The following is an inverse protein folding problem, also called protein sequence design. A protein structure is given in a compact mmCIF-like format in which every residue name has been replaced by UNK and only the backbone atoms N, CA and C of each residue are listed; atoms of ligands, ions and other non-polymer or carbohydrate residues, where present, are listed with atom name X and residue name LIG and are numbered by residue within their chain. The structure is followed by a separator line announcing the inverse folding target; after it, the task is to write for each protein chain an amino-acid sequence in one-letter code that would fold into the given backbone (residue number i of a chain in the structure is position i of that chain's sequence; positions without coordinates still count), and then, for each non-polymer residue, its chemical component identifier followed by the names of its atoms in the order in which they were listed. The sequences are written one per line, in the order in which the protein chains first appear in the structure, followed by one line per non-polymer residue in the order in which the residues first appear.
data_IF_560266379161
#
_entry.id   IF_560266379161
#
_cell.length_a   1.000
_cell.length_b   1.000
_cell.length_c   1.000
_cell.angle_alpha   90.00
_cell.angle_beta   90.00
_cell.angle_gamma   90.00
#
_symmetry.space_group_name_H-M   'P 1'
#
loop_
_entity.id
_entity.type
_entity.pdbx_description
1 polymer ?
#
# COMPACT_ATOMS: atom_id res chain seq x y z
N UNK A 1 11.73 0.05 16.98
CA UNK A 1 11.70 -0.10 15.58
C UNK A 1 11.98 -2.25 15.62
N UNK A 2 11.73 -2.59 14.51
CA UNK A 2 12.38 -4.27 14.20
C UNK A 2 13.26 -4.00 13.68
N UNK A 3 14.05 -4.57 13.85
CA UNK A 3 15.80 -4.26 13.49
C UNK A 3 16.60 -5.95 12.42
N UNK A 4 16.68 -5.68 11.28
CA UNK A 4 18.02 -7.21 10.99
C UNK A 4 18.96 -7.33 11.29
N UNK A 5 19.68 -8.34 11.57
CA UNK A 5 21.32 -8.21 11.77
C UNK A 5 21.83 -8.98 10.80
N UNK A 6 22.81 -9.05 9.74
CA UNK A 6 23.58 -9.88 9.73
C UNK A 6 25.11 -9.51 9.79
N UNK A 7 25.52 -10.81 10.78
CA UNK A 7 26.89 -11.22 10.85
C UNK A 7 27.17 -12.61 11.09
N UNK A 8 27.86 -13.32 10.66
CA UNK A 8 28.57 -14.23 10.76
C UNK A 8 28.58 -14.99 12.05
N UNK A 9 28.92 -13.87 13.58
CA UNK A 9 29.66 -14.12 15.09
C UNK A 9 28.36 -14.61 15.54
N UNK A 10 28.35 -15.71 16.66
CA UNK A 10 27.22 -15.81 17.00
C UNK A 10 27.62 -14.73 18.43
N UNK A 11 28.82 -14.39 18.44
CA UNK A 11 29.18 -13.19 19.84
C UNK A 11 28.95 -12.25 19.61
N UNK A 12 29.07 -11.87 18.00
CA UNK A 12 28.48 -10.38 17.84
C UNK A 12 26.55 -10.07 17.91
N UNK A 13 26.21 -11.51 17.84
CA UNK A 13 24.81 -11.67 17.66
C UNK A 13 23.91 -11.08 19.32
N UNK A 14 24.58 -12.11 20.13
CA UNK A 14 24.13 -11.74 21.80
C UNK A 14 24.57 -10.66 21.55
N UNK A 15 26.26 -9.43 21.69
CA UNK A 15 25.89 -8.63 21.99
C UNK A 15 25.13 -7.54 21.23
N UNK A 16 25.01 -7.58 20.51
CA UNK A 16 23.94 -6.46 19.64
C UNK A 16 22.46 -6.61 20.18
N UNK A 17 21.83 -8.23 20.37
CA UNK A 17 21.12 -8.02 20.41
C UNK A 17 20.60 -7.49 22.13
N UNK A 18 22.01 -8.09 23.05
CA UNK A 18 21.52 -7.20 24.40
C UNK A 18 21.79 -5.86 23.80
N UNK A 19 22.44 -4.90 23.38
CA UNK A 19 22.43 -3.81 23.51
C UNK A 19 21.04 -3.22 22.69
N UNK A 20 21.01 -3.75 21.82
CA UNK A 20 19.78 -2.99 20.54
C UNK A 20 18.81 -3.26 21.54
N UNK A 21 18.42 -4.86 22.39
CA UNK A 21 17.29 -5.20 23.43
C UNK A 21 17.40 -4.06 24.10
N UNK A 22 18.25 -3.33 24.81
CA UNK A 22 17.83 -2.48 25.69
C UNK A 22 17.56 -1.02 25.57
N UNK A 23 17.53 -0.88 24.11
CA UNK A 23 17.14 0.46 23.60
C UNK A 23 15.12 0.39 23.23
N UNK A 24 15.37 -1.02 23.23
CA UNK A 24 13.27 -1.10 23.42
C UNK A 24 13.22 -1.59 22.05
N UNK A 25 14.14 -2.00 20.96
CA UNK A 25 14.19 -2.60 19.59
C UNK A 25 14.13 -3.86 19.41
N UNK A 26 13.25 -4.78 19.00
CA UNK A 26 13.39 -6.19 18.52
C UNK A 26 14.46 -6.39 17.35
N UNK A 27 15.21 -7.54 17.74
CA UNK A 27 16.27 -7.92 16.79
C UNK A 27 15.97 -9.16 16.41
N UNK A 28 16.30 -9.51 14.78
CA UNK A 28 16.12 -10.92 14.47
C UNK A 28 18.12 -10.90 13.66
N UNK A 29 18.06 -11.83 14.02
CA UNK A 29 20.21 -12.11 13.93
C UNK A 29 20.04 -13.52 12.75
N UNK A 30 20.96 -13.34 11.66
CA UNK A 30 20.73 -14.02 10.17
C UNK A 30 22.73 -14.13 10.34
N UNK A 31 23.09 -14.97 10.30
CA UNK A 31 24.28 -15.59 10.16
C UNK A 31 24.85 -15.12 8.40
N UNK A 32 23.90 -15.66 7.65
CA UNK A 32 23.46 -15.65 6.30
C UNK A 32 22.47 -14.12 5.95
N UNK A 33 23.69 -13.86 4.97
CA UNK A 33 22.93 -12.22 4.04
C UNK A 33 21.64 -12.65 3.62
N UNK A 34 21.61 -13.61 2.63
CA UNK A 34 20.17 -13.99 1.75
C UNK A 34 19.48 -14.15 3.04
N UNK A 35 19.25 -15.16 3.59
CA UNK A 35 18.20 -15.17 4.56
C UNK A 35 18.16 -13.94 5.52
N UNK A 36 18.98 -13.01 5.18
CA UNK A 36 18.34 -11.41 6.16
C UNK A 36 17.81 -10.55 5.26
N UNK A 37 18.04 -10.25 3.88
CA UNK A 37 17.45 -10.31 2.81
C UNK A 37 15.99 -11.02 2.55
N UNK A 38 15.89 -11.95 2.49
CA UNK A 38 14.52 -13.12 2.13
C UNK A 38 13.37 -12.23 3.59
N UNK A 39 14.69 -12.20 5.21
CA UNK A 39 13.41 -11.38 5.75
C UNK A 39 12.70 -10.05 5.76
N UNK A 40 13.86 -9.53 5.63
CA UNK A 40 13.47 -8.44 5.17
C UNK A 40 12.34 -8.13 3.37
N UNK A 41 12.63 -9.16 3.38
CA UNK A 41 11.59 -9.29 1.65
C UNK A 41 9.92 -9.50 1.89
N UNK A 42 10.00 -10.20 3.26
CA UNK A 42 8.89 -11.09 3.68
C UNK A 42 8.40 -9.94 4.89
N UNK A 43 8.61 -9.05 5.22
CA UNK A 43 8.32 -8.54 6.74
C UNK A 43 8.69 -6.88 6.46
N UNK A 44 7.22 -6.48 5.88
CA UNK A 44 7.26 -4.94 6.06
C UNK A 44 7.48 -4.38 7.50
N UNK A 45 7.31 -4.90 8.15
CA UNK A 45 7.78 -4.39 9.68
C UNK A 45 8.88 -3.88 10.20
N UNK A 46 10.00 -4.74 9.65
CA UNK A 46 11.79 -4.34 9.42
C UNK A 46 11.79 -2.81 9.04
N UNK A 47 12.60 -2.01 10.06
CA UNK A 47 12.75 -0.89 9.92
C UNK A 47 14.28 -0.20 9.30
N UNK A 48 14.85 -1.46 10.06
CA UNK A 48 16.67 -1.24 10.08
C UNK A 48 17.53 -2.67 9.59
N UNK A 49 18.11 -2.47 9.03
CA UNK A 49 19.22 -3.43 8.75
C UNK A 49 20.53 -2.86 9.09
N UNK A 50 21.46 -4.18 9.74
CA UNK A 50 22.32 -4.27 10.36
C UNK A 50 23.49 -4.93 9.58
N UNK A 51 24.14 -4.50 8.98
CA UNK A 51 25.24 -5.84 7.95
C UNK A 51 26.40 -5.95 8.59
N UNK A 52 27.48 -6.84 8.75
CA UNK A 52 28.75 -6.63 8.33
C UNK A 52 29.38 -6.81 7.36
N UNK A 53 30.38 -6.43 7.23
CA UNK A 53 31.24 -6.27 5.72
C UNK A 53 31.29 -7.91 4.90
N UNK A 54 30.71 -8.70 5.79
CA UNK A 54 31.17 -10.52 5.68
C UNK A 54 30.40 -11.47 5.74
N UNK A 55 28.92 -10.77 5.78
CA UNK A 55 28.06 -12.32 6.14
C UNK A 55 28.19 -13.49 5.70
N UNK A 56 27.48 -14.91 5.50
CA UNK A 56 27.86 -15.38 4.97
C UNK A 56 26.99 -15.43 3.11
N UNK A 57 27.60 -15.68 2.21
CA UNK A 57 26.94 -16.01 1.13
C UNK A 57 26.58 -14.96 0.08
N UNK A 58 27.15 -13.67 1.04
CA UNK A 58 26.61 -12.52 0.37
C UNK A 58 27.89 -11.69 0.88
N UNK A 59 28.35 -10.33 0.13
CA UNK A 59 29.26 -9.14 1.03
C UNK A 59 28.27 -8.16 1.02
N UNK A 60 28.70 -7.38 2.73
CA UNK A 60 28.11 -6.65 3.09
C UNK A 60 27.77 -5.29 2.35
N UNK A 61 28.84 -4.93 1.25
CA UNK A 61 28.36 -3.96 0.25
C UNK A 61 26.82 -4.57 -0.50
N UNK A 62 27.13 -5.33 -1.22
CA UNK A 62 26.16 -6.43 -1.83
C UNK A 62 24.71 -5.67 -1.30
N UNK A 63 24.43 -6.68 -0.15
CA UNK A 63 23.49 -6.94 0.94
C UNK A 63 23.08 -5.57 1.12
N UNK A 64 23.57 -4.27 0.97
CA UNK A 64 23.01 -2.96 0.92
C UNK A 64 22.51 -2.86 0.17
N UNK A 65 23.56 -2.54 -0.75
CA UNK A 65 22.59 -2.31 -2.25
C UNK A 65 20.99 -2.98 -2.51
N UNK A 66 21.30 -4.37 -2.07
CA UNK A 66 19.82 -5.44 -2.40
C UNK A 66 18.83 -5.33 -1.65
N UNK A 67 19.31 -4.52 -0.33
CA UNK A 67 18.17 -3.90 0.71
C UNK A 67 17.85 -2.74 0.39
N UNK A 68 18.72 -1.72 -0.14
CA UNK A 68 18.30 -0.40 -0.52
C UNK A 68 17.24 -0.80 -2.41
N UNK A 69 17.67 -1.74 -3.07
CA UNK A 69 16.58 -1.83 -4.37
C UNK A 69 15.39 -2.67 -3.79
N UNK A 70 15.63 -3.49 -2.92
CA UNK A 70 14.13 -4.03 -2.38
C UNK A 70 13.22 -3.03 -1.72
N UNK A 71 13.74 -1.83 -0.53
CA UNK A 71 13.13 -1.41 -0.47
C UNK A 71 12.57 -0.13 -1.16
N UNK A 72 13.07 0.45 -2.50
CA UNK A 72 12.93 1.74 -3.26
C UNK A 72 12.46 2.50 -2.58
N UNK A 73 10.97 3.03 -3.30
CA UNK A 73 10.48 4.46 -2.89
C UNK A 73 9.48 4.02 -1.99
N UNK A 74 8.54 2.94 -1.93
CA UNK A 74 7.74 2.53 -1.30
C UNK A 74 7.93 1.82 0.27
N UNK A 75 9.08 1.72 0.40
CA UNK A 75 9.42 0.83 1.99
C UNK A 75 10.72 2.18 2.65
N UNK A 76 10.45 1.97 3.83
CA UNK A 76 11.44 3.18 5.10
C UNK A 76 12.26 1.91 5.45
N UNK A 77 13.32 2.05 4.78
CA UNK A 77 14.41 1.34 5.15
C UNK A 77 15.91 1.76 5.79
N UNK A 78 16.16 1.73 6.95
CA UNK A 78 17.60 1.91 7.44
C UNK A 78 18.86 1.38 7.23
N UNK A 79 19.43 1.20 6.28
CA UNK A 79 21.00 0.31 6.24
C UNK A 79 22.31 0.56 6.76
N UNK A 80 22.78 -0.05 8.08
CA UNK A 80 23.87 0.52 8.76
C UNK A 80 24.87 -0.82 8.26
N UNK A 81 26.30 -0.35 7.76
CA UNK A 81 27.48 -1.22 7.55
C UNK A 81 28.02 -1.16 8.90
N UNK A 82 28.31 -2.63 9.20
CA UNK A 82 29.49 -2.66 10.97
C UNK A 82 30.84 -3.06 9.90
N UNK A 83 31.82 -3.03 10.23
CA UNK A 83 33.68 -3.11 10.18
C UNK A 83 34.04 -2.88 11.21
N UNK A 84 35.40 -4.14 11.51
CA UNK A 84 36.07 -3.96 12.54
C UNK A 84 37.34 -2.87 11.92
N UNK A 85 37.43 -2.43 10.99
CA UNK A 85 38.46 -2.14 9.76
C UNK A 85 38.05 -0.10 9.98
N UNK A 86 38.97 0.37 9.89
CA UNK A 86 39.02 2.08 10.20
C UNK A 86 39.66 2.09 8.95
N UNK A 87 38.64 1.87 7.81
CA UNK A 87 38.81 1.83 6.35
C UNK A 87 38.19 2.69 5.71
N UNK A 88 38.59 4.03 5.83
CA UNK A 88 37.71 4.98 5.04
C UNK A 88 36.98 4.94 3.71
N UNK A 89 38.03 4.30 2.49
CA UNK A 89 37.01 4.11 1.61
C UNK A 89 36.14 2.93 1.43
N UNK A 90 36.04 2.08 2.54
CA UNK A 90 35.11 1.03 2.60
C UNK A 90 33.81 1.79 2.93
N UNK A 91 33.79 2.56 3.83
CA UNK A 91 32.86 3.65 4.27
C UNK A 91 32.22 4.34 3.12
N UNK A 92 32.93 4.78 2.17
CA UNK A 92 32.36 6.19 0.94
C UNK A 92 31.72 4.70 0.40
N UNK A 93 32.55 3.34 0.18
CA UNK A 93 32.02 2.65 -1.09
C UNK A 93 30.61 2.13 -0.37
N UNK A 94 30.58 1.73 0.77
CA UNK A 94 29.08 1.35 1.53
C UNK A 94 27.84 2.37 1.23
N UNK A 95 28.13 3.47 1.88
CA UNK A 95 27.48 4.87 1.07
C UNK A 95 26.85 5.07 0.25
N UNK A 96 28.25 5.11 -1.21
CA UNK A 96 27.47 4.52 -2.09
C UNK A 96 26.63 3.86 -3.11
N UNK A 97 26.82 2.58 -2.23
CA UNK A 97 26.19 1.27 -2.39
C UNK A 97 25.00 1.30 -2.01
N UNK A 98 24.33 2.42 -0.95
CA UNK A 98 23.04 2.15 -0.56
C UNK A 98 23.44 1.89 1.15
N UNK A 99 24.01 2.08 1.63
CA UNK A 99 23.96 2.38 3.08
C UNK A 99 23.80 3.68 3.80
N UNK A 100 23.24 4.20 4.72
CA UNK A 100 22.82 5.15 5.17
C UNK A 100 23.56 5.69 6.25
N UNK A 101 24.57 4.57 6.97
CA UNK A 101 25.74 4.85 7.83
C UNK A 101 26.29 3.74 7.61
N UNK A 102 27.78 4.65 8.79
CA UNK A 102 28.45 3.42 8.95
C UNK A 102 29.21 3.42 10.15
N UNK A 103 29.39 2.31 10.72
CA UNK A 103 29.54 1.64 12.37
C UNK A 103 31.19 1.05 12.52
N UNK A 104 31.79 1.14 13.24
CA UNK A 104 33.12 0.45 13.39
C UNK A 104 32.49 -0.76 14.67
N UNK A 105 32.91 -2.20 15.14
CA UNK A 105 32.74 -3.61 15.59
C UNK A 105 33.70 -3.55 16.01
N UNK A 106 33.96 -3.85 17.28
CA UNK A 106 32.75 -3.63 18.31
C UNK A 106 31.83 -2.28 17.91
N UNK A 107 30.68 -1.98 17.97
CA UNK A 107 30.11 -0.23 18.42
C UNK A 107 30.63 -0.25 19.48
N UNK A 108 30.41 1.02 19.78
CA UNK A 108 30.61 1.84 20.98
C UNK A 108 29.14 2.03 21.53
N UNK A 109 28.69 1.41 23.12
CA UNK A 109 27.29 1.60 23.33
C UNK A 109 26.58 2.37 23.11
N UNK A 110 26.84 3.78 22.94
CA UNK A 110 26.32 4.91 23.00
C UNK A 110 26.35 5.65 21.96
N UNK A 111 27.56 5.37 21.24
CA UNK A 111 27.33 5.47 19.78
C UNK A 111 25.80 5.02 18.66
N UNK A 112 26.17 3.53 19.20
CA UNK A 112 24.92 3.02 18.31
C UNK A 112 23.91 3.00 18.68
N UNK A 113 23.34 3.20 19.87
CA UNK A 113 22.21 3.89 20.41
C UNK A 113 21.86 5.54 19.99
N UNK A 114 22.84 6.14 19.87
CA UNK A 114 22.76 7.50 19.23
C UNK A 114 21.97 7.51 17.37
N UNK A 115 22.95 6.49 16.85
CA UNK A 115 22.81 6.57 15.14
C UNK A 115 20.86 5.28 15.40
N UNK A 116 21.12 4.67 16.32
CA UNK A 116 20.13 3.56 16.07
C UNK A 116 18.16 4.53 16.30
N UNK A 117 18.70 5.87 17.47
CA UNK A 117 17.99 6.77 17.46
C UNK A 117 17.55 7.92 16.35
N UNK A 118 18.64 7.76 15.52
CA UNK A 118 18.33 8.87 14.65
C UNK A 118 17.96 7.83 12.89
N UNK A 119 18.18 6.95 13.25
CA UNK A 119 17.72 5.84 12.05
C UNK A 119 15.99 5.63 12.57
N UNK A 120 15.34 5.64 13.81
CA UNK A 120 14.21 5.27 13.66
C UNK A 120 13.46 6.73 13.62
N UNK A 121 13.89 7.95 14.11
CA UNK A 121 13.24 8.89 13.69
C UNK A 121 13.69 9.39 12.37
N UNK A 122 14.67 8.68 10.98
CA UNK A 122 14.59 8.62 9.78
C UNK A 122 12.93 7.94 8.95
N UNK A 123 13.20 6.53 9.60
CA UNK A 123 12.64 6.08 9.14
C UNK A 123 10.96 6.50 9.42
N UNK A 124 10.90 6.94 10.69
CA UNK A 124 9.38 7.28 10.68
C UNK A 124 9.00 8.39 9.90
N UNK A 125 9.63 9.80 9.89
CA UNK A 125 9.31 10.65 9.40
C UNK A 125 9.20 10.06 7.34
N UNK A 126 10.33 9.09 6.91
CA UNK A 126 9.58 8.46 5.55
C UNK A 126 8.70 7.82 5.34
N UNK A 127 8.07 6.93 6.63
CA UNK A 127 7.11 6.66 6.61
C UNK A 127 5.79 7.20 6.57
N UNK A 128 6.00 8.54 7.11
CA UNK A 128 4.92 9.41 7.53
C UNK A 128 4.46 10.11 5.41
N UNK A 129 5.77 10.10 5.01
CA UNK A 129 5.75 10.64 3.91
C UNK A 129 5.63 9.76 2.36
N UNK A 130 5.82 8.31 2.79
CA UNK A 130 4.87 7.31 2.48
C UNK A 130 3.63 7.44 2.10
N UNK A 131 3.03 7.29 3.52
CA UNK A 131 1.73 7.57 3.73
C UNK A 131 0.92 8.43 3.08
N UNK A 132 1.57 9.91 3.39
CA UNK A 132 0.79 11.11 2.61
C UNK A 132 0.71 11.32 1.30
N UNK A 133 1.61 10.21 0.45
CA UNK A 133 1.91 10.65 -0.98
C UNK A 133 1.19 9.28 -1.21
N UNK A 134 0.59 8.35 -0.56
CA UNK A 134 0.02 6.83 -1.40
C UNK A 134 -1.01 6.67 -0.30
N UNK A 135 -1.62 7.89 0.97
CA UNK A 135 -3.35 7.24 1.27
C UNK A 135 -4.23 8.51 1.05
N UNK A 136 -5.21 8.10 0.58
CA UNK A 136 -6.13 8.88 1.00
C UNK A 136 -6.40 9.67 2.60
N UNK A 137 -6.25 10.63 3.14
CA UNK A 137 -6.17 11.34 4.65
C UNK A 137 -7.45 10.93 4.91
N UNK A 138 -8.16 11.04 4.21
CA UNK A 138 -9.61 10.49 5.39
C UNK A 138 -10.19 8.95 5.38
N UNK A 139 -9.78 8.36 4.72
CA UNK A 139 -10.15 6.88 4.25
C UNK A 139 -9.29 6.09 4.91
N UNK A 140 -7.96 6.33 4.91
CA UNK A 140 -7.16 5.41 4.86
C UNK A 140 -6.36 4.20 3.85
N UNK A 141 -7.49 4.26 2.71
CA UNK A 141 -7.15 3.97 1.06
C UNK A 141 -6.09 4.23 0.65
N UNK A 142 -5.77 3.60 -0.45
CA UNK A 142 -5.18 4.17 -1.38
C UNK A 142 -5.38 5.03 -2.36
N UNK A 143 -4.83 6.39 -2.31
CA UNK A 143 -5.41 7.65 -3.21
C UNK A 143 -5.21 6.88 -4.55
N UNK A 144 -5.71 7.71 -5.89
CA UNK A 144 -6.17 7.50 -6.70
C UNK A 144 -4.20 7.01 -7.33
N UNK A 145 -3.08 8.07 -7.21
CA UNK A 145 -1.98 7.90 -7.69
C UNK A 145 -1.64 6.29 -7.89
N UNK A 146 -1.58 6.09 -6.38
CA UNK A 146 -0.98 4.65 -5.57
C UNK A 146 -1.75 3.42 -6.14
N UNK A 147 -2.69 4.02 -6.43
CA UNK A 147 -3.83 2.61 -6.73
C UNK A 147 -3.59 2.53 -8.32
N UNK A 148 -3.33 3.42 -9.09
CA UNK A 148 -2.94 2.86 -10.41
C UNK A 148 -1.65 2.45 -10.83
N UNK A 149 -0.98 2.98 -9.78
CA UNK A 149 0.61 2.19 -9.60
C UNK A 149 0.98 1.08 -9.25
N UNK A 150 -0.64 0.90 -7.58
CA UNK A 150 -0.15 -1.42 -7.09
C UNK A 150 -1.23 -2.03 -7.95
N UNK A 151 -1.90 -1.35 -9.56
CA UNK A 151 -3.02 -1.89 -10.14
C UNK A 151 -1.56 -3.18 -11.49
N UNK A 152 -0.62 -2.20 -11.34
CA UNK A 152 0.38 -2.47 -12.58
C UNK A 152 0.63 -4.26 -12.24
N UNK A 153 1.29 -3.80 -11.01
CA UNK A 153 1.64 -5.39 -10.38
C UNK A 153 0.54 -6.01 -10.96
N UNK A 154 -0.61 -5.86 -10.27
CA UNK A 154 -1.85 -7.05 -10.58
C UNK A 154 -2.07 -8.05 -12.12
N UNK A 155 -1.53 -6.56 -13.13
CA UNK A 155 -2.26 -6.57 -14.26
C UNK A 155 -0.83 -7.56 -14.86
N UNK A 156 0.65 -7.63 -14.37
CA UNK A 156 1.37 -8.33 -14.61
C UNK A 156 1.20 -10.13 -14.39
N UNK A 157 0.85 -10.20 -13.18
CA UNK A 157 -0.17 -11.77 -12.64
C UNK A 157 -1.45 -11.86 -13.65
N UNK A 158 -2.01 -11.51 -14.14
CA UNK A 158 -3.07 -12.01 -15.03
C UNK A 158 -2.28 -12.32 -16.67
N UNK A 159 -1.21 -11.09 -17.07
CA UNK A 159 -0.84 -11.25 -18.22
C UNK A 159 -0.14 -12.54 -17.98
N UNK A 160 0.66 -13.00 -17.44
CA UNK A 160 1.14 -14.25 -17.42
C UNK A 160 0.23 -15.63 -16.76
N UNK A 161 -1.57 -15.30 -17.31
CA UNK A 161 -1.88 -16.31 -16.53
C UNK A 161 -1.97 -17.22 -15.48
N UNK A 162 -1.81 -16.01 -14.57
CA UNK A 162 -1.59 -16.83 -13.67
C UNK A 162 -2.76 -16.76 -12.05
N UNK A 163 -3.94 -15.64 -12.58
CA UNK A 163 -5.43 -15.64 -12.02
C UNK A 163 -5.76 -14.65 -12.54
N UNK A 164 -7.47 -14.70 -13.02
CA UNK A 164 -8.13 -13.91 -13.34
C UNK A 164 -8.08 -12.68 -12.57
N UNK A 165 -8.40 -11.48 -12.55
CA UNK A 165 -8.98 -10.05 -12.46
C UNK A 165 -10.24 -9.09 -12.40
N UNK A 166 -10.52 -8.83 -11.43
CA UNK A 166 -12.11 -7.98 -11.60
C UNK A 166 -11.75 -6.75 -11.04
N UNK A 167 -12.41 -5.78 -11.62
CA UNK A 167 -12.63 -4.66 -10.60
C UNK A 167 -14.03 -4.16 -10.39
N UNK A 168 -14.26 -3.85 -9.07
CA UNK A 168 -15.46 -3.17 -8.27
C UNK A 168 -15.39 -1.85 -8.12
N UNK A 169 -15.98 -1.27 -9.30
CA UNK A 169 -16.20 0.08 -8.65
C UNK A 169 -17.74 0.87 -8.12
N UNK A 170 -17.77 1.65 -7.35
CA UNK A 170 -18.94 2.02 -6.40
C UNK A 170 -19.04 3.35 -6.04
N UNK A 171 -19.93 3.97 -5.98
CA UNK A 171 -20.33 5.35 -5.41
C UNK A 171 -21.41 5.58 -4.41
N UNK A 172 -21.31 6.31 -3.72
CA UNK A 172 -22.28 6.23 -2.15
C UNK A 172 -23.39 7.39 -2.93
N UNK A 173 -24.69 6.95 -2.83
CA UNK A 173 -25.70 7.22 -3.54
C UNK A 173 -26.26 8.33 -2.72
N UNK A 174 -26.31 9.33 -3.28
CA UNK A 174 -26.98 10.86 -3.42
C UNK A 174 -26.24 11.34 -2.33
N UNK A 175 -24.90 11.47 -2.39
CA UNK A 175 -23.66 11.35 -1.32
C UNK A 175 -23.89 13.09 -1.16
N UNK A 176 -24.50 14.24 -2.21
CA UNK A 176 -24.47 15.60 -2.26
C UNK A 176 -25.32 16.02 -1.39
N UNK A 177 -26.35 15.14 -1.33
CA UNK A 177 -27.83 15.49 -0.57
C UNK A 177 -27.17 15.20 0.83
N UNK A 178 -26.60 14.21 1.19
CA UNK A 178 -26.07 13.97 2.83
C UNK A 178 -25.23 15.07 3.38
N UNK A 179 -24.87 15.81 2.18
CA UNK A 179 -23.45 16.78 2.68
C UNK A 179 -24.70 18.22 2.43
N UNK A 180 -25.48 18.27 1.81
CA UNK A 180 -26.51 19.14 2.01
C UNK A 180 -27.37 19.26 3.11
N UNK A 181 -27.87 18.20 3.80
CA UNK A 181 -28.68 18.02 4.88
C UNK A 181 -27.83 18.03 6.09
N UNK A 182 -26.79 17.34 6.01
CA UNK A 182 -26.50 17.39 7.33
C UNK A 182 -24.66 17.43 7.43
N UNK A 183 -24.15 18.85 6.43
CA UNK A 183 -23.23 19.40 6.47
C UNK A 183 -22.05 18.42 6.05
N UNK A 184 -20.91 18.69 5.99
CA UNK A 184 -19.20 18.21 5.45
C UNK A 184 -18.92 17.46 6.24
N UNK A 185 -19.12 17.60 7.89
CA UNK A 185 -18.54 16.89 8.43
C UNK A 185 -19.20 15.59 8.74
N UNK A 186 -20.52 15.42 8.43
CA UNK A 186 -21.11 14.34 8.66
C UNK A 186 -21.29 13.46 7.35
N UNK A 187 -20.71 14.22 5.72
CA UNK A 187 -20.38 14.17 4.59
C UNK A 187 -18.68 12.79 4.72
N UNK A 188 -17.62 13.92 5.62
CA UNK A 188 -16.46 12.91 5.90
C UNK A 188 -16.69 12.25 6.97
N UNK A 189 -17.29 11.20 7.90
CA UNK A 189 -17.52 10.49 9.08
C UNK A 189 -18.13 9.51 7.98
N UNK A 190 -19.66 9.28 6.76
CA UNK A 190 -19.80 8.57 5.98
C UNK A 190 -18.45 7.90 5.25
N UNK A 191 -17.78 9.17 4.44
CA UNK A 191 -16.39 8.52 3.47
C UNK A 191 -15.82 7.49 4.38
N UNK A 192 -15.46 7.91 5.52
CA UNK A 192 -14.77 7.20 6.74
C UNK A 192 -14.83 6.01 7.00
N UNK A 193 -16.69 5.86 7.31
CA UNK A 193 -17.24 4.60 7.39
C UNK A 193 -17.31 4.06 6.26
N UNK A 194 -17.59 4.13 5.09
CA UNK A 194 -17.24 3.27 4.00
C UNK A 194 -15.69 2.47 3.47
N UNK A 195 -14.95 3.84 3.76
CA UNK A 195 -13.48 3.37 3.45
C UNK A 195 -13.05 2.13 4.40
N UNK A 196 -13.59 2.63 5.92
CA UNK A 196 -13.02 1.48 6.92
C UNK A 196 -14.15 0.09 6.16
N UNK A 197 -14.87 0.10 5.69
CA UNK A 197 -15.74 -1.42 5.61
C UNK A 197 -14.66 -1.79 4.17
N UNK A 198 -14.18 -0.95 3.03
CA UNK A 198 -13.56 -1.36 1.97
C UNK A 198 -12.41 -1.50 1.77
N UNK A 199 -11.67 -1.62 3.33
CA UNK A 199 -10.83 -1.92 3.68
C UNK A 199 -10.76 -2.78 3.91
N UNK A 200 -11.55 -3.70 4.69
CA UNK A 200 -11.57 -5.19 4.60
C UNK A 200 -11.84 -6.10 3.72
N UNK A 201 -12.01 -5.31 2.42
CA UNK A 201 -12.33 -6.29 1.55
C UNK A 201 -10.55 -6.75 0.86
N UNK A 202 -10.78 -7.93 0.37
CA UNK A 202 -9.48 -8.77 -0.01
C UNK A 202 -9.65 -8.16 -1.12
N UNK A 203 -7.58 -7.78 -1.75
CA UNK A 203 -7.19 -7.30 -2.41
C UNK A 203 -7.10 -5.16 -2.68
N UNK A 204 -6.62 -5.26 -4.09
CA UNK A 204 -5.90 -3.83 -3.94
C UNK A 204 -7.29 -2.43 -3.97
N UNK A 205 -7.48 -1.65 -2.56
CA UNK A 205 -8.65 -1.03 -2.78
C UNK A 205 -8.43 0.41 -2.59
N UNK A 206 -8.53 1.26 -3.36
CA UNK A 206 -8.74 3.08 -3.26
C UNK A 206 -9.88 3.71 -3.27
N UNK A 207 -9.63 4.53 -3.06
CA UNK A 207 -10.83 6.51 -3.48
C UNK A 207 -10.14 6.92 -4.40
N UNK A 208 -10.68 6.64 -5.28
CA UNK A 208 -10.65 7.55 -6.50
C UNK A 208 -10.80 8.72 -6.98
N UNK A 209 -11.74 9.28 -6.52
CA UNK A 209 -12.09 11.27 -6.13
C UNK A 209 -13.52 11.04 -5.24
N UNK A 210 -14.28 12.08 -4.65
CA UNK A 210 -14.91 12.24 -4.43
C UNK A 210 -15.68 11.24 -3.21
N UNK A 211 -16.50 10.73 -4.03
CA UNK A 211 -17.43 9.61 -3.33
C UNK A 211 -17.10 7.97 -4.21
N UNK A 212 -16.05 8.05 -4.94
CA UNK A 212 -15.88 7.00 -6.14
C UNK A 212 -15.09 6.38 -4.82
N UNK A 213 -14.55 5.13 -5.24
CA UNK A 213 -13.96 3.86 -4.35
C UNK A 213 -13.79 2.50 -5.19
N UNK A 214 -13.08 1.73 -5.85
CA UNK A 214 -12.58 1.07 -6.29
C UNK A 214 -11.60 -0.17 -5.31
N UNK A 215 -12.19 -1.35 -5.82
CA UNK A 215 -11.77 -2.94 -5.46
C UNK A 215 -10.78 -3.58 -6.41
N UNK A 216 -9.62 -3.74 -6.54
CA UNK A 216 -9.39 -5.11 -7.57
C UNK A 216 -8.86 -5.98 -7.00
N UNK A 217 -9.39 -7.38 -7.65
CA UNK A 217 -9.24 -9.07 -7.30
C UNK A 217 -8.67 -9.73 -7.76
N UNK A 218 -8.12 -10.50 -7.45
CA UNK A 218 -7.65 -11.13 -8.40
C UNK A 218 -8.90 -12.91 -8.30
N UNK A 219 -9.68 -12.51 -8.63
CA UNK A 219 -10.63 -13.62 -8.77
C UNK A 219 -11.73 -13.13 -10.20
N UNK A 220 -12.40 -13.99 -10.76
CA UNK A 220 -13.45 -14.33 -11.58
C UNK A 220 -14.50 -12.99 -11.80
N UNK A 221 -15.65 -12.71 -12.22
CA UNK A 221 -16.43 -11.87 -12.11
C UNK A 221 -18.02 -12.38 -11.23
N UNK A 222 -17.55 -13.47 -11.24
CA UNK A 222 -18.80 -14.27 -10.50
C UNK A 222 -18.11 -13.79 -8.79
N UNK A 223 -17.19 -14.32 -8.26
CA UNK A 223 -16.33 -13.82 -7.09
C UNK A 223 -16.74 -12.53 -6.81
N UNK A 224 -16.00 -11.78 -7.62
CA UNK A 224 -16.35 -10.57 -7.48
C UNK A 224 -17.78 -9.51 -6.95
N UNK A 225 -18.38 -10.21 -8.18
CA UNK A 225 -20.12 -10.04 -7.87
C UNK A 225 -20.49 -10.30 -6.35
N UNK A 226 -20.46 -11.59 -5.95
CA UNK A 226 -20.35 -12.24 -4.26
C UNK A 226 -19.34 -11.13 -3.41
N UNK A 227 -18.39 -10.81 -3.74
CA UNK A 227 -17.65 -9.83 -2.81
C UNK A 227 -17.91 -8.41 -2.77
N UNK A 228 -18.73 -7.57 -3.75
CA UNK A 228 -19.61 -6.64 -3.97
C UNK A 228 -21.03 -6.64 -3.37
N UNK A 229 -21.27 -7.83 -2.97
CA UNK A 229 -22.83 -7.90 -2.46
C UNK A 229 -22.18 -8.26 -0.81
N UNK A 230 -21.54 -8.83 -0.68
CA UNK A 230 -21.07 -8.49 0.57
C UNK A 230 -20.45 -7.50 0.93
N UNK A 231 -19.72 -6.29 0.64
CA UNK A 231 -19.30 -4.79 0.65
C UNK A 231 -20.46 -4.21 0.82
N UNK A 232 -21.93 -4.33 0.19
CA UNK A 232 -22.91 -3.69 -0.64
C UNK A 232 -23.60 -4.00 0.93
N UNK A 233 -23.77 -4.82 1.57
CA UNK A 233 -25.13 -5.41 2.75
C UNK A 233 -23.47 -4.77 3.96
N UNK A 234 -22.49 -5.10 4.00
CA UNK A 234 -21.88 -4.40 5.36
C UNK A 234 -21.93 -2.99 5.40
N UNK A 235 -21.94 -1.71 3.96
CA UNK A 235 -22.29 -0.63 4.14
C UNK A 235 -23.52 -0.14 4.28
N UNK A 236 -24.35 -0.96 3.83
CA UNK A 236 -25.93 -0.59 4.21
C UNK A 236 -26.63 -0.82 5.40
N UNK A 237 -25.75 -1.73 6.30
CA UNK A 237 -25.98 -2.14 7.69
C UNK A 237 -25.58 -0.61 8.07
N UNK A 238 -24.52 -0.04 8.17
CA UNK A 238 -23.97 1.69 8.93
C UNK A 238 -24.93 1.95 9.23
N UNK A 239 -24.75 2.86 10.46
CA UNK A 239 -26.02 4.05 10.87
C UNK A 239 -25.25 5.22 11.29
N UNK A 240 -25.62 6.19 10.59
CA UNK A 240 -25.47 7.83 10.97
C UNK A 240 -25.93 8.23 11.88
N UNK A 241 -25.56 8.99 13.00
CA UNK A 241 -26.76 10.04 13.99
C UNK A 241 -26.04 11.40 13.73
N UNK A 242 -27.62 12.19 13.65
CA UNK A 242 -27.14 13.09 13.73
C UNK A 242 -28.41 14.11 14.62
N UNK A 243 -27.79 14.72 15.63
CA UNK A 243 -28.76 15.37 16.66
C UNK A 243 -29.82 14.66 16.88
N UNK A 244 -29.98 13.25 17.14
CA UNK A 244 -30.95 12.37 17.01
C UNK A 244 -31.65 11.33 15.75
N UNK A 245 -31.84 11.81 14.87
CA UNK A 245 -31.71 11.86 13.54
C UNK A 245 -30.90 10.49 13.17
N UNK A 246 -31.71 9.44 13.00
CA UNK A 246 -30.33 8.42 12.39
C UNK A 246 -30.71 7.99 11.33
N UNK A 247 -29.86 7.89 10.17
CA UNK A 247 -30.30 7.63 8.79
C UNK A 247 -28.94 6.42 8.16
N UNK A 248 -29.19 5.89 7.40
CA UNK A 248 -28.46 4.99 6.51
C UNK A 248 -28.20 5.18 4.96
N UNK A 249 -26.99 4.68 4.17
CA UNK A 249 -26.64 5.02 3.10
C UNK A 249 -26.97 4.40 2.15
N UNK A 250 -26.86 4.00 1.02
CA UNK A 250 -26.58 2.85 -0.19
C UNK A 250 -25.43 3.10 -1.12
N UNK A 251 -24.92 1.92 -1.57
CA UNK A 251 -23.82 2.21 -3.17
C UNK A 251 -24.61 1.85 -4.16
N UNK A 252 -24.06 2.28 -5.14
CA UNK A 252 -24.70 1.63 -6.74
C UNK A 252 -22.89 0.70 -7.12
N UNK A 253 -22.95 -0.26 -7.57
CA UNK A 253 -21.72 -0.90 -8.14
C UNK A 253 -21.84 -1.08 -9.11
N UNK A 254 -20.91 -1.19 -9.92
CA UNK A 254 -20.44 -1.52 -11.33
C UNK A 254 -19.10 -2.61 -11.52
N UNK A 255 -18.71 -3.45 -11.71
CA UNK A 255 -18.01 -4.32 -11.97
C UNK A 255 -17.77 -4.85 -13.71
N UNK A 256 -16.18 -5.04 -13.48
CA UNK A 256 -15.84 -5.73 -14.95
C UNK A 256 -15.09 -6.61 -14.62
N UNK A 257 -14.59 -7.76 -15.27
CA UNK A 257 -14.10 -8.78 -15.63
C UNK A 257 -12.57 -7.96 -16.49
N UNK A 258 -11.37 -8.54 -16.28
CA UNK A 258 -10.04 -8.09 -17.10
C UNK A 258 -10.39 -9.16 -18.30
N UNK A 259 -9.99 -8.52 -19.44
CA UNK A 259 -10.07 -9.29 -20.56
C UNK A 259 -8.77 -9.69 -21.40
N UNK A 260 -8.34 -10.54 -21.93
CA UNK A 260 -7.32 -11.08 -23.09
C UNK A 260 -6.88 -9.55 -23.94
N UNK A 261 -5.75 -9.23 -23.60
CA UNK A 261 -4.99 -7.81 -23.96
C UNK A 261 -5.75 -6.45 -23.04
N UNK A 262 -6.39 -6.56 -21.96
CA UNK A 262 -6.80 -5.10 -21.77
C UNK A 262 -5.61 -4.38 -21.18
N UNK A 263 -6.10 -2.72 -20.94
CA UNK A 263 -5.31 -2.33 -20.14
C UNK A 263 -6.34 -1.95 -18.85
N UNK A 264 -5.17 -2.05 -17.74
CA UNK A 264 -6.42 -1.63 -16.41
C UNK A 264 -7.62 -0.55 -16.68
N UNK A 265 -6.89 0.42 -17.16
CA UNK A 265 -8.11 1.68 -17.42
C UNK A 265 -9.51 1.06 -18.28
N UNK A 266 -8.95 0.36 -19.21
CA UNK A 266 -10.14 -0.41 -20.13
C UNK A 266 -11.37 -1.16 -19.20
N UNK A 267 -10.79 -1.94 -18.32
CA UNK A 267 -11.35 -2.79 -17.36
C UNK A 267 -12.14 -1.57 -16.72
N UNK A 268 -11.19 -0.56 -16.01
CA UNK A 268 -12.15 0.60 -14.86
C UNK A 268 -13.54 1.30 -15.42
N UNK A 269 -13.19 1.65 -16.61
CA UNK A 269 -14.01 2.16 -17.62
C UNK A 269 -14.98 1.56 -18.24
N UNK A 270 -14.94 -0.12 -17.82
CA UNK A 270 -16.07 -0.74 -18.61
C UNK A 270 -17.07 -1.12 -16.83
N UNK A 271 -16.26 -0.96 -15.60
CA UNK A 271 -16.75 -0.68 -14.63
C UNK A 271 -17.60 0.12 -14.18
N UNK A 272 -17.24 1.63 -14.49
CA UNK A 272 -17.55 2.82 -14.26
C UNK A 272 -18.78 3.07 -15.18
N UNK A 273 -18.79 2.22 -16.64
CA UNK A 273 -20.41 2.31 -17.30
C UNK A 273 -21.34 1.45 -16.81
N UNK A 274 -21.01 0.10 -16.14
CA UNK A 274 -21.58 -0.41 -15.20
C UNK A 274 -22.41 0.03 -14.12
N UNK A 275 -21.41 0.75 -13.09
CA UNK A 275 -21.64 1.24 -11.96
C UNK A 275 -22.93 2.85 -12.33
N UNK A 276 -22.48 3.53 -13.39
CA UNK A 276 -23.54 4.27 -13.97
C UNK A 276 -24.85 4.18 -14.39
N UNK A 277 -24.83 2.64 -14.70
CA UNK A 277 -26.52 2.46 -14.92
C UNK A 277 -27.07 1.58 -13.78
N UNK A 278 -26.10 1.10 -12.82
CA UNK A 278 -26.66 1.03 -11.37
C UNK A 278 -27.47 2.36 -10.90
N UNK A 279 -27.12 3.67 -11.01
CA UNK A 279 -27.30 4.47 -10.51
C UNK A 279 -28.66 5.12 -11.47
N UNK A 280 -28.63 5.42 -12.88
CA UNK A 280 -29.68 5.03 -13.40
C UNK A 280 -31.06 4.35 -13.58
N UNK A 281 -30.73 2.72 -12.94
CA UNK A 281 -31.91 1.61 -12.66
C UNK A 281 -32.14 1.77 -11.93
N UNK A 282 -31.92 2.94 -10.76
CA UNK A 282 -32.52 3.33 -9.50
C UNK A 282 -32.02 3.06 -7.92
N UNK A 283 -30.35 3.00 -8.19
CA UNK A 283 -29.41 3.19 -7.54
C UNK A 283 -29.58 1.73 -6.54
N UNK A 284 -28.77 1.72 -5.37
CA UNK A 284 -28.47 0.30 -4.12
C UNK A 284 -28.49 -0.89 -5.50
N UNK A 285 -27.69 -0.95 -5.71
CA UNK A 285 -27.14 -2.66 -6.87
C UNK A 285 -26.12 -2.72 -7.07
N UNK A 286 -26.08 -3.89 -7.95
CA UNK A 286 -24.86 -3.88 -8.61
C UNK A 286 -25.38 -4.79 -9.79
N UNK A 287 -24.37 -4.30 -10.99
CA UNK A 287 -24.37 -4.20 -12.12
C UNK A 287 -23.22 -4.72 -12.79
N UNK A 288 -22.85 -5.67 -13.56
CA UNK A 288 -21.75 -6.60 -13.94
C UNK A 288 -21.76 -5.87 -15.35
N UNK A 289 -20.86 -5.98 -16.31
CA UNK A 289 -20.28 -5.45 -17.46
C UNK A 289 -20.78 -6.08 -18.53
N UNK A 290 -20.88 -7.97 -18.42
CA UNK A 290 -20.38 -8.71 -19.50
C UNK A 290 -22.60 -8.95 -19.86
N UNK A 291 -22.97 -7.97 -18.46
CA UNK A 291 -24.77 -7.82 -18.81
C UNK A 291 -25.46 -7.04 -19.88
N UNK A 292 -24.45 -5.75 -20.88
CA UNK A 292 -24.42 -4.72 -21.46
C UNK A 292 -23.34 -5.53 -22.52
N UNK A 293 -23.49 -5.76 -24.29
CA UNK A 293 -22.60 -5.66 -25.16
C UNK A 293 -22.59 -4.15 -25.44
N UNK A 294 -21.30 -3.49 -25.34
CA UNK A 294 -21.39 -1.92 -25.41
C UNK A 294 -22.01 -1.86 -26.66
N UNK A 295 -22.60 -1.04 -26.70
CA UNK A 295 -23.14 -0.02 -27.92
C UNK A 295 -22.64 0.91 -28.29
N UNK A 296 -21.75 0.86 -29.45
CA UNK A 296 -21.31 2.17 -29.85
C UNK A 296 -21.67 3.15 -29.74
N UNK A 297 -21.33 4.59 -28.68
CA UNK A 297 -21.45 5.46 -28.59
C UNK A 297 -21.68 6.14 -27.22
N UNK A 298 -20.89 6.46 -26.41
CA UNK A 298 -20.55 7.16 -25.38
C UNK A 298 -19.21 7.65 -25.21
N UNK A 299 -18.91 8.72 -25.83
CA UNK A 299 -17.87 9.49 -26.04
C UNK A 299 -17.64 10.73 -24.82
N UNK A 300 -18.16 10.83 -24.11
CA UNK A 300 -19.01 11.31 -22.87
C UNK A 300 -18.38 10.65 -21.34
N UNK A 301 -16.80 11.14 -21.21
CA UNK A 301 -16.15 10.34 -19.93
C UNK A 301 -16.50 11.46 -19.26
N UNK A 302 -17.24 11.12 -17.93
CA UNK A 302 -17.60 12.51 -17.18
C UNK A 302 -16.32 13.17 -16.48
N UNK A 303 -16.02 14.26 -16.10
CA UNK A 303 -15.25 15.65 -16.00
C UNK A 303 -14.04 15.30 -15.34
N UNK A 304 -14.26 14.46 -14.10
CA UNK A 304 -13.52 13.74 -13.52
C UNK A 304 -11.51 14.00 -13.99
N UNK A 305 -11.97 12.87 -14.85
CA UNK A 305 -10.83 12.50 -15.91
C UNK A 305 -9.89 13.90 -16.73
N UNK A 306 -10.82 14.39 -17.18
CA UNK A 306 -10.41 15.36 -18.57
C UNK A 306 -9.64 16.60 -17.55
N UNK A 307 -9.66 16.87 -16.21
CA UNK A 307 -8.68 18.60 -15.64
C UNK A 307 -7.93 17.55 -15.29
N UNK A 308 -6.73 16.44 -15.42
CA UNK A 308 -5.89 16.14 -15.06
C UNK A 308 -4.68 15.67 -16.31
N UNK A 309 -5.65 15.92 -17.28
CA UNK A 309 -4.76 15.80 -18.76
C UNK A 309 -4.43 16.92 -19.39
N UNK A 310 -4.78 18.27 -18.94
CA UNK A 310 -4.90 19.26 -19.83
C UNK A 310 -3.60 20.37 -18.95
N UNK A 311 -2.92 20.03 -17.52
CA UNK A 311 -2.37 20.28 -17.13
C UNK A 311 -0.80 19.55 -16.89
N UNK A 312 -0.21 19.21 -17.94
CA UNK A 312 1.39 18.32 -18.00
C UNK A 312 1.67 19.00 -18.92
#
# INVERSE_FOLDING_TARGET
MRIVLADPSRAVHRAMMQLIGEGGHEVIAFADGLEALACIAEDDSVRALITSTQPLNITGIELCAAARKLSGTRRALHVILMSSTDDFYLAITALDNGADDFIHKPPIPDELRARLRLADRVTSMKQQLIQYATLDSLTGLLNRRAFFEGSADMRSAVESGKAPLSAIMFDIDHFKKINDTFGHEMGDRVLAAVGAQTKMADGLTGRLGGEEFCVLQAVDLADAVAAAGELQRSIKSLRFDHGGQVFSITCSFGIAEWEQGDAIDRMLRRADIAMYEAKKSGRDRIIASDTFALTKDHDEWSGAARAVAARG
#
